data_IF_182527922016
#
_entry.id   IF_182527922016
#
_cell.length_a   1.000
_cell.length_b   1.000
_cell.length_c   1.000
_cell.angle_alpha   90.00
_cell.angle_beta   90.00
_cell.angle_gamma   90.00
#
_symmetry.space_group_name_H-M   'P 1'
#
loop_
_entity.id
_entity.type
_entity.pdbx_description
1 polymer ?
#
# COMPACT_ATOMS: atom_id res chain seq x y z
N UNK A 1 31.73 31.66 2.85
CA UNK A 1 30.56 31.06 1.94
C UNK A 1 29.98 30.09 1.37
N UNK A 2 31.49 28.61 1.30
CA UNK A 2 31.23 27.55 0.75
C UNK A 2 30.31 26.59 1.66
N UNK A 3 30.70 26.79 3.32
CA UNK A 3 29.95 26.03 4.43
C UNK A 3 28.59 25.82 4.42
N UNK A 4 27.73 27.40 3.86
CA UNK A 4 26.40 27.24 4.23
C UNK A 4 25.80 26.37 2.91
N UNK A 5 26.20 25.72 2.00
CA UNK A 5 25.65 25.08 0.90
C UNK A 5 25.38 23.56 1.11
N UNK A 6 26.55 22.92 2.16
CA UNK A 6 26.27 21.88 2.63
C UNK A 6 25.22 21.36 3.81
N UNK A 7 24.62 22.60 3.94
CA UNK A 7 23.59 22.51 5.23
C UNK A 7 22.16 22.39 4.52
N UNK A 8 22.06 23.19 3.52
CA UNK A 8 20.66 23.24 2.45
C UNK A 8 20.71 21.72 1.62
N UNK A 9 21.71 20.80 1.29
CA UNK A 9 21.57 20.09 0.98
C UNK A 9 21.37 18.67 1.93
N UNK A 10 21.43 18.92 2.87
CA UNK A 10 20.66 17.76 4.08
C UNK A 10 19.56 17.72 4.26
N UNK A 11 19.20 18.82 4.41
CA UNK A 11 17.74 18.71 4.55
C UNK A 11 16.52 18.57 3.47
N UNK A 12 17.21 17.75 2.16
CA UNK A 12 16.10 17.33 1.32
C UNK A 12 16.06 15.79 1.24
N UNK A 13 16.47 15.36 2.49
CA UNK A 13 16.17 13.95 2.30
C UNK A 13 15.81 13.84 2.52
N UNK A 14 14.91 13.83 3.90
CA UNK A 14 13.56 12.51 4.84
C UNK A 14 12.44 12.83 3.91
N UNK A 15 11.40 12.61 2.85
CA UNK A 15 10.87 12.26 2.30
C UNK A 15 10.28 10.97 2.22
N UNK A 16 10.12 10.47 3.81
CA UNK A 16 9.44 9.21 3.56
C UNK A 16 8.23 9.14 3.01
N UNK A 17 7.36 7.69 1.97
CA UNK A 17 6.62 7.84 1.61
C UNK A 17 5.38 8.17 2.21
N UNK A 18 4.42 8.70 1.91
CA UNK A 18 3.40 9.45 2.66
C UNK A 18 2.17 8.83 1.99
N UNK A 19 1.51 7.69 2.99
CA UNK A 19 0.31 7.08 1.99
C UNK A 19 -0.83 7.93 2.64
N UNK A 20 -2.07 7.54 1.73
CA UNK A 20 -3.46 7.80 1.93
C UNK A 20 -4.01 6.59 2.50
N UNK A 21 -4.24 6.32 3.56
CA UNK A 21 -5.47 5.51 4.28
C UNK A 21 -6.69 5.73 4.38
N UNK A 22 -7.25 4.79 5.20
CA UNK A 22 -8.81 4.73 5.06
C UNK A 22 -10.02 4.81 6.11
N UNK A 23 -11.07 5.06 6.31
CA UNK A 23 -11.04 4.90 8.05
C UNK A 23 -12.14 3.27 7.85
N UNK A 24 -12.04 2.39 6.87
CA UNK A 24 -12.53 1.53 7.15
C UNK A 24 -11.58 0.56 5.48
N UNK A 25 -11.89 -0.67 6.03
CA UNK A 25 -11.46 -1.45 4.53
C UNK A 25 -12.27 -1.33 3.18
N UNK A 26 -11.22 -1.61 2.46
CA UNK A 26 -11.61 -1.32 0.77
C UNK A 26 -11.39 -2.77 0.03
N UNK A 27 -12.58 -2.21 -0.87
CA UNK A 27 -13.58 -2.18 -1.07
C UNK A 27 -14.12 -2.29 -0.03
N UNK A 28 -15.38 -1.60 0.05
CA UNK A 28 -16.59 -1.16 1.37
C UNK A 28 -17.73 -2.04 0.79
N UNK A 29 -17.83 -3.33 1.41
CA UNK A 29 -18.99 -4.39 0.46
C UNK A 29 -18.44 -5.48 -0.29
N UNK A 30 -16.80 -5.70 -0.63
CA UNK A 30 -16.46 -6.32 -1.27
C UNK A 30 -16.36 -7.61 -1.04
N UNK A 31 -15.91 -9.01 -1.66
CA UNK A 31 -15.82 -10.25 -1.12
C UNK A 31 -15.02 -10.41 -0.27
N UNK A 32 -15.25 -10.33 0.17
CA UNK A 32 -13.82 -11.28 1.80
C UNK A 32 -13.55 -12.79 1.58
N UNK A 33 -12.24 -13.02 1.27
CA UNK A 33 -11.70 -14.16 1.08
C UNK A 33 -11.16 -14.33 2.25
N UNK A 34 -11.09 -15.82 3.12
CA UNK A 34 -10.34 -16.27 4.06
C UNK A 34 -9.04 -16.46 3.77
N UNK A 35 -8.70 -16.65 2.06
CA UNK A 35 -7.03 -17.33 1.78
C UNK A 35 -7.62 -16.93 0.30
N UNK A 36 -5.51 -16.40 0.30
CA UNK A 36 -5.08 -15.97 -1.08
C UNK A 36 -5.44 -17.15 -2.35
N UNK A 37 -5.76 -16.66 -2.95
CA UNK A 37 -5.67 -17.51 -4.42
C UNK A 37 -4.94 -18.19 -4.42
N UNK A 38 -4.72 -19.59 -4.98
CA UNK A 38 -3.46 -20.69 -5.30
C UNK A 38 -2.42 -20.47 -5.96
N UNK A 39 -3.29 -19.51 -6.91
CA UNK A 39 -2.32 -18.97 -8.23
C UNK A 39 -1.18 -17.87 -7.72
N UNK A 40 -1.77 -17.03 -6.78
CA UNK A 40 -0.45 -16.68 -5.82
C UNK A 40 0.07 -16.54 -4.81
N UNK A 41 -0.07 -17.54 -4.47
CA UNK A 41 0.79 -18.61 -3.14
C UNK A 41 1.77 -19.07 -3.51
N UNK A 42 2.99 -18.89 -2.99
CA UNK A 42 4.52 -19.79 -3.87
C UNK A 42 5.28 -18.40 -2.82
N UNK A 43 6.73 -18.22 -3.64
CA UNK A 43 7.71 -17.46 -3.08
C UNK A 43 7.85 -16.19 -4.59
N UNK A 44 8.16 -15.28 -3.72
CA UNK A 44 8.79 -14.22 -4.90
C UNK A 44 9.67 -13.49 -4.34
N UNK A 45 10.32 -13.14 -5.39
CA UNK A 45 11.22 -11.72 -5.34
C UNK A 45 11.23 -10.64 -5.72
N UNK A 46 11.92 -9.14 -5.49
CA UNK A 46 11.75 -7.96 -6.18
C UNK A 46 12.40 -8.35 -7.15
N UNK A 47 12.47 -7.26 -8.08
CA UNK A 47 13.26 -7.39 -9.60
C UNK A 47 14.82 -7.07 -8.98
N UNK A 48 15.21 -6.65 -7.94
CA UNK A 48 17.10 -6.55 -7.69
C UNK A 48 17.03 -7.28 -6.44
N UNK A 49 16.36 -8.50 -6.67
CA UNK A 49 16.21 -9.85 -5.45
C UNK A 49 16.88 -9.14 -4.24
N UNK A 50 16.41 -8.32 -3.46
CA UNK A 50 16.82 -7.55 -2.24
C UNK A 50 16.09 -8.54 -1.06
N UNK A 51 14.31 -8.48 -1.66
CA UNK A 51 13.69 -8.60 -0.48
C UNK A 51 12.84 -10.01 -1.18
N UNK A 52 12.23 -10.72 -0.39
CA UNK A 52 11.80 -12.02 -0.86
C UNK A 52 9.90 -11.70 0.05
N UNK A 53 9.14 -11.73 -1.18
CA UNK A 53 7.54 -12.18 0.13
C UNK A 53 7.31 -13.47 -0.57
N UNK A 54 7.09 -13.84 0.82
CA UNK A 54 6.44 -15.77 0.92
C UNK A 54 4.25 -15.52 0.96
N UNK A 55 3.69 -16.04 0.32
CA UNK A 55 2.43 -16.22 0.01
C UNK A 55 1.53 -17.88 0.42
N UNK A 56 1.52 -17.73 1.63
CA UNK A 56 0.85 -18.99 2.33
C UNK A 56 -0.64 -18.90 2.06
N UNK A 57 -1.83 -19.58 2.19
CA UNK A 57 -2.78 -20.06 1.97
C UNK A 57 -3.43 -18.45 2.52
N UNK A 58 -3.42 -18.36 4.28
CA UNK A 58 -4.11 -16.78 4.56
C UNK A 58 -2.78 -16.31 5.44
N UNK A 59 -1.47 -16.36 4.75
CA UNK A 59 -0.02 -15.26 5.40
C UNK A 59 0.30 -14.95 4.56
N UNK A 60 1.33 -13.85 4.72
CA UNK A 60 2.37 -13.54 4.10
C UNK A 60 3.35 -13.24 4.64
N UNK A 61 4.27 -12.86 4.07
CA UNK A 61 5.62 -12.44 4.64
C UNK A 61 6.27 -11.91 3.50
N UNK A 62 7.18 -10.22 3.83
CA UNK A 62 7.37 -9.56 2.98
C UNK A 62 8.71 -8.69 3.64
N UNK A 63 10.01 -9.14 2.30
CA UNK A 63 11.13 -8.63 3.34
C UNK A 63 12.23 -9.79 3.32
N UNK A 64 13.20 -9.05 4.18
CA UNK A 64 14.13 -9.80 4.40
C UNK A 64 14.43 -10.43 6.03
N UNK A 65 14.58 -11.49 6.46
CA UNK A 65 14.98 -11.69 7.92
C UNK A 65 15.73 -11.13 8.54
N UNK A 66 16.82 -10.52 8.02
CA UNK A 66 18.18 -9.29 8.06
C UNK A 66 17.78 -8.33 8.14
N UNK A 67 16.91 -7.75 7.29
CA UNK A 67 16.48 -6.47 7.07
C UNK A 67 15.54 -5.51 7.72
N UNK A 68 15.96 -4.26 7.83
CA UNK A 68 15.12 -3.37 8.16
C UNK A 68 13.96 -3.19 8.30
N UNK A 69 13.12 -3.63 6.69
CA UNK A 69 11.59 -3.90 6.53
C UNK A 69 11.19 -5.23 6.42
N UNK A 70 10.69 -5.66 7.66
CA UNK A 70 10.34 -7.26 7.52
C UNK A 70 8.56 -6.81 8.13
N UNK A 71 7.72 -7.20 7.01
CA UNK A 71 6.29 -6.95 7.36
C UNK A 71 5.83 -8.86 7.47
N UNK A 72 4.75 -8.87 8.10
CA UNK A 72 4.16 -9.95 8.04
C UNK A 72 2.80 -10.00 8.60
N UNK A 73 1.53 -10.49 7.92
CA UNK A 73 0.29 -10.54 8.45
C UNK A 73 -0.29 -12.13 8.20
N UNK A 74 -1.08 -12.39 9.11
CA UNK A 74 -2.52 -13.76 9.30
C UNK A 74 -3.38 -12.96 8.73
N UNK A 75 -4.19 -13.54 7.72
CA UNK A 75 -5.68 -12.91 7.48
C UNK A 75 -6.97 -13.61 8.96
N UNK A 76 -6.76 -11.59 9.65
CA UNK A 76 -7.24 -11.94 10.55
C UNK A 76 -8.39 -10.48 11.04
N UNK A 77 -9.14 -10.31 11.74
CA UNK A 77 -10.02 -9.49 11.83
C UNK A 77 -9.20 -7.83 11.71
N UNK A 78 -8.00 -7.89 11.97
CA UNK A 78 -6.82 -6.55 11.72
C UNK A 78 -6.33 -6.72 9.67
N UNK A 79 -6.38 -8.01 9.79
CA UNK A 79 -5.73 -7.81 8.20
C UNK A 79 -6.69 -8.64 7.04
N UNK A 80 -7.32 -7.96 6.57
CA UNK A 80 -8.52 -8.65 5.22
C UNK A 80 -8.24 -8.57 4.14
N UNK A 81 -8.56 -9.92 3.29
CA UNK A 81 -8.47 -9.73 1.83
C UNK A 81 -9.68 -9.98 1.63
N UNK A 82 -10.06 -8.71 0.26
CA UNK A 82 -11.17 -8.88 -0.63
C UNK A 82 -10.83 -8.70 -2.09
N UNK A 83 -11.71 -9.49 -2.53
CA UNK A 83 -11.33 -9.50 -4.11
C UNK A 83 -12.66 -8.70 -4.81
N UNK A 84 -11.87 -7.87 -6.14
CA UNK A 84 -12.97 -7.17 -6.90
C UNK A 84 -12.71 -6.83 -8.05
N UNK A 85 -13.24 -6.93 -9.40
CA UNK A 85 -12.66 -7.14 -10.63
C UNK A 85 -11.52 -8.13 -10.94
N UNK A 86 -11.25 -9.12 -10.50
CA UNK A 86 -9.92 -9.71 -10.53
C UNK A 86 -8.64 -8.80 -9.98
N UNK A 87 -8.65 -8.02 -8.86
CA UNK A 87 -7.94 -7.19 -8.30
C UNK A 87 -8.19 -7.81 -6.60
N UNK A 88 -7.09 -8.30 -6.25
CA UNK A 88 -6.90 -8.46 -4.73
C UNK A 88 -6.46 -7.07 -3.86
N UNK A 89 -7.36 -7.02 -2.44
CA UNK A 89 -7.34 -5.65 -1.59
C UNK A 89 -6.97 -6.31 -0.12
N UNK A 90 -5.34 -6.66 -0.20
CA UNK A 90 -5.29 -6.35 1.11
C UNK A 90 -5.00 -5.37 1.93
N UNK A 91 -6.09 -5.22 3.00
CA UNK A 91 -6.30 -4.13 4.44
C UNK A 91 -6.03 -4.60 5.50
N UNK A 92 -4.80 -3.52 5.76
CA UNK A 92 -3.77 -3.94 7.05
C UNK A 92 -4.36 -2.50 8.21
N UNK A 93 -5.36 -2.99 9.00
CA UNK A 93 -5.95 -2.23 10.08
C UNK A 93 -5.08 -1.90 10.97
N UNK A 94 -4.85 -0.72 12.01
CA UNK A 94 -4.60 -0.44 12.93
C UNK A 94 -4.74 0.53 13.66
N UNK A 95 -5.73 0.61 14.64
CA UNK A 95 -6.22 2.08 15.92
C UNK A 95 -7.59 2.38 14.83
N UNK A 96 -8.00 1.71 14.24
CA UNK A 96 -9.24 2.10 13.21
C UNK A 96 -9.04 2.51 11.59
N UNK A 97 -7.76 2.63 11.45
CA UNK A 97 -6.67 3.19 9.98
C UNK A 97 -6.75 2.14 9.42
N UNK A 98 -6.94 2.09 8.19
CA UNK A 98 -6.62 0.94 6.89
C UNK A 98 -5.72 1.58 6.29
N UNK A 99 -4.72 0.62 5.65
CA UNK A 99 -3.62 0.85 4.49
C UNK A 99 -4.46 0.08 3.90
N UNK A 100 -4.18 -0.14 2.73
CA UNK A 100 -4.92 -0.80 1.85
C UNK A 100 -3.49 -0.84 0.13
N UNK A 101 -3.02 -2.62 0.17
CA UNK A 101 -2.59 -2.53 -1.07
C UNK A 101 -3.40 -3.58 -2.00
N UNK A 102 -3.22 -2.97 -3.28
CA UNK A 102 -4.15 -3.29 -4.37
C UNK A 102 -3.35 -4.55 -5.07
N UNK A 103 -3.29 -5.83 -5.58
CA UNK A 103 -2.68 -6.46 -5.95
C UNK A 103 -3.37 -7.27 -7.41
N UNK A 104 -2.63 -7.47 -8.21
CA UNK A 104 -2.79 -7.67 -9.71
C UNK A 104 -2.22 -8.83 -10.00
N UNK A 105 -3.07 -9.80 -10.03
CA UNK A 105 -2.35 -11.33 -10.00
C UNK A 105 -2.14 -11.77 -11.79
N UNK A 106 -3.21 -10.85 -12.50
CA UNK A 106 -3.35 -10.62 -13.87
C UNK A 106 -1.96 -11.18 -14.60
N UNK A 107 -0.79 -10.80 -14.16
CA UNK A 107 0.74 -10.51 -14.99
C UNK A 107 1.76 -11.58 -14.58
N UNK A 108 0.81 -12.43 -13.78
CA UNK A 108 1.83 -13.60 -13.51
C UNK A 108 2.89 -14.62 -14.53
N UNK A 109 3.54 -14.39 -13.93
CA UNK A 109 4.41 -14.72 -12.98
C UNK A 109 5.22 -13.50 -12.34
N UNK A 110 4.85 -12.48 -12.86
CA UNK A 110 4.85 -11.18 -11.62
C UNK A 110 3.71 -10.77 -11.44
N UNK A 111 3.98 -10.30 -10.21
CA UNK A 111 3.03 -9.90 -9.22
C UNK A 111 3.12 -8.15 -9.15
N UNK A 112 2.09 -6.90 -9.34
CA UNK A 112 2.41 -5.63 -9.19
C UNK A 112 1.53 -5.26 -8.11
N UNK A 113 1.95 -4.34 -7.04
CA UNK A 113 1.20 -4.32 -5.69
C UNK A 113 1.76 -2.69 -6.08
N UNK A 114 -0.04 -1.95 -5.94
CA UNK A 114 0.18 -1.06 -5.70
C UNK A 114 -0.72 -0.13 -4.32
N UNK A 115 -0.38 0.96 -4.01
CA UNK A 115 -0.67 1.62 -2.90
C UNK A 115 -1.28 3.17 -3.45
N UNK A 116 -2.10 3.60 -2.59
CA UNK A 116 -2.49 5.16 -2.55
C UNK A 116 -1.47 5.82 -1.79
N UNK A 117 -0.44 6.87 -2.82
CA UNK A 117 0.47 7.38 -2.52
C UNK A 117 0.70 8.81 -2.57
N UNK A 118 0.69 9.81 -1.22
CA UNK A 118 0.33 10.84 -1.36
C UNK A 118 1.39 11.63 -2.01
N UNK A 119 2.89 11.09 -2.35
CA UNK A 119 3.90 11.87 -2.92
C UNK A 119 3.73 12.53 -4.14
N UNK A 120 2.89 11.89 -4.58
CA UNK A 120 1.87 12.22 -6.41
C UNK A 120 1.28 13.28 -6.09
N UNK A 121 1.89 13.80 -5.91
CA UNK A 121 0.78 15.51 -5.81
C UNK A 121 -0.61 16.04 -6.89
N UNK A 122 -0.12 15.46 -8.62
CA UNK A 122 -1.36 15.39 -9.01
C UNK A 122 -2.69 14.40 -8.51
N UNK A 123 -1.92 13.54 -8.07
CA UNK A 123 -3.05 11.91 -8.23
C UNK A 123 -3.75 12.77 -6.63
N UNK A 124 -3.51 13.02 -5.33
CA UNK A 124 -3.25 13.39 -3.78
C UNK A 124 -4.17 15.03 -4.52
N UNK A 125 -3.95 15.44 -5.20
CA UNK A 125 -5.21 17.00 -5.58
C UNK A 125 -6.32 16.15 -5.99
N UNK A 126 -6.04 15.31 -6.64
CA UNK A 126 -7.33 15.07 -7.46
C UNK A 126 -8.50 13.73 -6.30
N UNK A 127 -7.60 13.23 -5.55
CA UNK A 127 -8.08 12.50 -4.39
C UNK A 127 -8.76 13.39 -3.61
N UNK A 128 -8.02 14.31 -3.35
CA UNK A 128 -9.04 15.21 -2.75
C UNK A 128 -10.12 15.91 -3.25
N UNK A 129 -10.40 15.56 -4.30
CA UNK A 129 -11.76 16.52 -5.16
C UNK A 129 -12.68 15.40 -4.89
N UNK A 130 -12.24 14.04 -4.83
CA UNK A 130 -13.16 12.81 -4.68
C UNK A 130 -13.88 12.75 -3.37
N UNK A 131 -13.04 12.69 -2.32
CA UNK A 131 -13.32 12.39 -0.67
C UNK A 131 -12.45 13.84 -0.20
N UNK A 132 -13.00 13.64 1.04
CA UNK A 132 -12.56 14.44 2.40
C UNK A 132 -11.21 13.61 2.55
N UNK A 133 -10.12 14.69 3.15
CA UNK A 133 -8.28 13.92 3.16
C UNK A 133 -8.10 14.60 4.53
N UNK A 134 -7.93 14.05 6.28
CA UNK A 134 -7.82 14.36 7.26
C UNK A 134 -5.69 14.51 6.95
N UNK A 135 -5.12 15.16 7.51
CA UNK A 135 -3.56 14.91 7.75
C UNK A 135 -3.46 14.33 9.32
N UNK A 136 -2.72 12.91 8.96
CA UNK A 136 -2.15 12.50 10.42
C UNK A 136 -0.90 13.32 10.32
N UNK A 137 -0.37 13.87 11.58
CA UNK A 137 1.00 14.23 11.55
C UNK A 137 1.39 13.72 12.98
N UNK A 138 2.89 13.69 12.75
CA UNK A 138 4.10 13.53 14.21
C UNK A 138 3.95 14.13 14.93
N UNK A 139 4.75 14.32 15.98
CA UNK A 139 5.00 14.88 16.98
C UNK A 139 5.60 16.26 16.42
N UNK A 140 6.64 16.17 15.81
CA UNK A 140 7.16 17.66 14.88
C UNK A 140 6.11 18.06 13.91
N UNK A 141 5.12 17.77 13.76
CA UNK A 141 3.88 18.67 13.00
C UNK A 141 4.48 18.22 11.52
N UNK A 142 5.37 17.13 11.14
CA UNK A 142 5.37 16.72 9.87
C UNK A 142 4.11 15.90 9.12
N UNK A 143 3.79 15.78 8.43
CA UNK A 143 2.57 14.78 7.78
C UNK A 143 3.29 13.56 7.45
N UNK A 144 2.24 12.48 8.09
CA UNK A 144 3.22 10.93 8.00
C UNK A 144 2.21 10.19 7.09
N UNK A 145 0.45 10.61 7.15
CA UNK A 145 -0.05 9.77 6.26
C UNK A 145 -1.18 10.79 5.67
N UNK A 146 -2.56 10.22 5.06
CA UNK A 146 -3.52 11.50 4.72
C UNK A 146 -4.75 10.23 5.32
N UNK A 147 -5.64 10.82 5.85
CA UNK A 147 -6.82 9.91 5.92
C UNK A 147 -7.90 10.01 5.25
N UNK A 148 -8.60 9.38 4.44
CA UNK A 148 -9.85 9.35 3.18
C UNK A 148 -11.10 8.68 3.79
N UNK A 149 -11.77 9.61 4.28
CA UNK A 149 -13.05 9.25 4.27
C UNK A 149 -14.28 9.18 3.28
N UNK A 150 -14.34 8.26 2.94
CA UNK A 150 -14.97 7.84 1.60
C UNK A 150 -16.03 6.37 1.35
N UNK A 151 -17.32 6.50 0.63
CA UNK A 151 -18.23 5.84 0.84
C UNK A 151 -17.31 4.80 -0.55
N UNK A 152 -18.26 3.71 -0.63
CA UNK A 152 -17.85 3.04 -2.27
C UNK A 152 -17.83 3.19 -3.17
N UNK A 153 -18.84 4.20 -3.48
CA UNK A 153 -18.91 5.08 -4.95
C UNK A 153 -17.52 5.91 -4.94
N UNK A 154 -16.90 6.57 -3.85
CA UNK A 154 -15.78 6.93 -4.16
C UNK A 154 -14.43 6.43 -4.49
N UNK A 155 -14.39 5.29 -3.61
CA UNK A 155 -13.09 4.42 -3.74
C UNK A 155 -13.84 3.58 -5.47
N UNK A 156 -14.76 3.51 -5.69
CA UNK A 156 -14.63 3.10 -7.24
C UNK A 156 -14.37 4.00 -8.23
N UNK A 157 -14.68 5.49 -7.84
CA UNK A 157 -14.18 6.53 -8.84
C UNK A 157 -12.30 6.87 -8.83
N UNK A 158 -11.94 6.29 -7.60
CA UNK A 158 -10.16 6.21 -7.43
C UNK A 158 -9.86 5.33 -8.24
N UNK A 159 -10.46 4.17 -7.93
CA UNK A 159 -10.09 2.99 -9.07
C UNK A 159 -10.15 3.12 -10.31
N UNK A 160 -11.01 3.45 -10.91
CA UNK A 160 -11.55 4.12 -12.50
C UNK A 160 -10.73 4.91 -12.83
N UNK A 161 -10.26 6.23 -12.40
CA UNK A 161 -9.54 7.03 -12.12
C UNK A 161 -7.41 6.37 -12.37
N UNK A 162 -7.68 5.40 -11.43
CA UNK A 162 -6.49 5.00 -11.39
C UNK A 162 -5.85 5.59 -10.58
N UNK A 163 -5.74 6.27 -9.76
CA UNK A 163 -5.54 7.14 -8.76
C UNK A 163 -4.66 6.57 -7.48
N UNK A 164 -4.15 5.14 -7.69
CA UNK A 164 -3.40 4.47 -7.10
C UNK A 164 -1.52 4.69 -7.70
N UNK A 165 -0.96 3.98 -6.90
CA UNK A 165 0.91 4.16 -7.91
C UNK A 165 1.21 2.73 -7.55
N UNK A 166 2.00 1.99 -8.57
CA UNK A 166 2.78 0.96 -8.66
C UNK A 166 3.76 1.29 -7.77
N UNK A 167 4.26 0.51 -6.36
CA UNK A 167 5.00 0.85 -5.86
C UNK A 167 5.84 -0.39 -5.81
N UNK A 168 5.70 -1.56 -6.13
CA UNK A 168 6.67 -2.81 -6.33
C UNK A 168 6.19 -3.96 -7.29
N UNK A 169 6.96 -4.94 -8.25
CA UNK A 169 7.08 -5.85 -8.80
C UNK A 169 8.09 -6.69 -8.45
N UNK A 170 7.08 -7.83 -8.29
CA UNK A 170 7.72 -8.85 -7.65
C UNK A 170 7.55 -10.25 -8.67
N UNK A 171 8.68 -10.81 -8.86
CA UNK A 171 8.92 -11.87 -10.00
C UNK A 171 8.70 -13.26 -8.82
N UNK A 172 7.72 -14.38 -9.29
CA UNK A 172 6.83 -15.48 -8.76
C UNK A 172 8.93 -16.58 -9.15
N UNK A 173 9.08 -17.38 -7.91
CA UNK A 173 10.11 -18.16 -8.47
C UNK A 173 9.54 -19.74 -7.70
N UNK A 174 8.80 -19.90 -7.21
CA UNK A 174 7.98 -21.34 -6.48
C UNK A 174 6.73 -21.21 -6.34
#
# INVERSE_FOLDING_TARGET
MKTLIYLLSILVMMIGCTEIKFTEPQPAGGEELSQFPSEIQGLFLTQDGSDSLRVDADHFEFGRVDGHLHVSATLSGDSLLFLKENLLFFNYGHNGIWSVMIVDPQNLPELKVSMFIAEDTVKLKRVSEIASLDKQVDETGAIISYIANLSGAQFEKLMNEKLYTEVMVLSKIE
#
